data_IF_142011231637
#
_entry.id   IF_142011231637
#
_cell.length_a   1.000
_cell.length_b   1.000
_cell.length_c   1.000
_cell.angle_alpha   90.00
_cell.angle_beta   90.00
_cell.angle_gamma   90.00
#
_symmetry.space_group_name_H-M   'P 1'
#
loop_
_entity.id
_entity.type
_entity.pdbx_description
1 polymer ?
#
# COMPACT_ATOMS: atom_id res chain seq x y z
N UNK A 1 21.16 -70.57 11.03
CA UNK A 1 20.80 -69.41 11.63
C UNK A 1 21.05 -68.22 11.01
N UNK A 2 20.23 -67.58 10.03
CA UNK A 2 20.20 -67.01 9.20
C UNK A 2 19.92 -65.67 9.86
N UNK A 3 20.58 -64.57 10.17
CA UNK A 3 20.45 -63.44 10.95
C UNK A 3 19.28 -62.39 9.43
N UNK A 4 18.38 -61.78 9.47
CA UNK A 4 17.63 -60.85 8.84
C UNK A 4 18.02 -59.82 8.74
N UNK A 5 18.68 -58.85 8.42
CA UNK A 5 19.27 -57.79 8.56
C UNK A 5 17.81 -56.79 8.05
N UNK A 6 17.11 -55.84 8.75
CA UNK A 6 15.57 -55.17 8.07
C UNK A 6 16.32 -53.64 7.57
N UNK A 7 16.21 -53.45 6.14
CA UNK A 7 16.53 -52.77 5.53
C UNK A 7 15.88 -51.55 5.65
N UNK A 8 16.02 -50.27 6.59
CA UNK A 8 15.17 -49.18 6.75
C UNK A 8 15.68 -48.31 5.47
N UNK A 9 14.04 -48.17 4.77
CA UNK A 9 13.56 -47.06 3.83
C UNK A 9 13.65 -45.75 4.15
N UNK A 10 14.59 -44.92 4.26
CA UNK A 10 14.40 -43.35 4.52
C UNK A 10 13.66 -42.90 3.01
N UNK A 11 12.72 -42.26 3.56
CA UNK A 11 11.93 -41.58 2.75
C UNK A 11 12.10 -39.87 2.64
N UNK A 12 12.86 -39.68 1.89
CA UNK A 12 13.34 -38.14 1.49
C UNK A 12 12.25 -37.69 1.13
N UNK A 13 11.50 -36.62 2.31
CA UNK A 13 10.45 -35.55 2.06
C UNK A 13 11.57 -34.67 1.29
N UNK A 14 11.44 -34.76 -0.34
CA UNK A 14 11.67 -33.63 -1.08
C UNK A 14 10.56 -32.34 -0.73
N UNK A 15 11.07 -31.25 -0.41
CA UNK A 15 10.52 -29.86 -0.55
C UNK A 15 10.26 -29.64 -1.91
N UNK A 16 8.88 -29.84 -2.51
CA UNK A 16 8.74 -29.37 -3.97
C UNK A 16 8.43 -27.79 -4.05
N UNK A 17 9.14 -27.35 -3.65
CA UNK A 17 9.09 -26.07 -4.59
C UNK A 17 8.33 -25.99 -5.98
N UNK A 18 7.33 -25.55 -5.85
CA UNK A 18 6.78 -25.36 -7.95
C UNK A 18 7.78 -24.42 -8.02
N UNK A 19 7.93 -24.50 -9.39
CA UNK A 19 8.83 -23.50 -10.45
C UNK A 19 8.03 -22.23 -10.26
N UNK A 20 9.00 -21.31 -10.40
CA UNK A 20 8.75 -19.92 -10.27
C UNK A 20 7.74 -19.33 -11.18
N UNK A 21 6.95 -18.85 -11.25
CA UNK A 21 5.40 -17.87 -11.64
C UNK A 21 5.80 -17.78 -13.11
N UNK A 22 5.89 -18.08 -14.50
CA UNK A 22 6.59 -17.00 -15.28
C UNK A 22 5.96 -15.51 -15.54
N UNK A 23 7.16 -14.86 -15.80
CA UNK A 23 7.44 -14.03 -15.67
C UNK A 23 6.27 -13.24 -16.59
N UNK A 24 5.16 -12.55 -16.46
CA UNK A 24 4.51 -11.80 -17.49
C UNK A 24 5.15 -11.31 -18.46
N UNK A 25 4.59 -11.23 -20.24
CA UNK A 25 4.84 -10.27 -21.30
C UNK A 25 4.77 -8.78 -21.02
N UNK A 26 5.17 -7.85 -21.59
CA UNK A 26 5.09 -6.34 -21.71
C UNK A 26 3.26 -6.14 -22.30
N UNK A 27 3.21 -7.52 -23.18
CA UNK A 27 2.23 -7.36 -23.75
C UNK A 27 0.76 -7.90 -22.89
N UNK A 28 1.27 -9.22 -21.24
CA UNK A 28 0.10 -9.70 -21.27
C UNK A 28 -0.11 -8.42 -19.89
N UNK A 29 1.36 -7.69 -19.71
CA UNK A 29 0.78 -6.26 -19.10
C UNK A 29 -0.12 -5.21 -18.69
N UNK A 30 0.48 -5.06 -20.53
CA UNK A 30 -0.61 -3.81 -21.24
C UNK A 30 -1.91 -4.33 -21.33
N UNK A 31 -2.67 -5.60 -21.46
CA UNK A 31 -4.04 -6.47 -21.70
C UNK A 31 -4.43 -6.20 -20.15
N UNK A 32 -3.95 -6.44 -19.24
CA UNK A 32 -4.30 -6.35 -17.77
C UNK A 32 -4.73 -5.07 -16.94
N UNK A 33 -3.58 -3.76 -18.25
CA UNK A 33 -3.57 -2.62 -17.83
C UNK A 33 -5.18 -2.10 -18.30
N UNK A 34 -5.52 -2.53 -19.67
CA UNK A 34 -6.57 -1.79 -20.15
C UNK A 34 -8.11 -2.91 -19.72
N UNK A 35 -7.90 -3.93 -18.90
CA UNK A 35 -9.14 -4.74 -18.33
C UNK A 35 -9.29 -4.40 -17.28
N UNK A 36 -8.64 -3.92 -16.62
CA UNK A 36 -8.43 -3.45 -14.94
C UNK A 36 -9.62 -2.49 -14.40
N UNK A 37 -10.83 -2.97 -13.67
CA UNK A 37 -11.95 -2.20 -13.60
C UNK A 37 -11.44 -2.02 -12.06
N UNK A 38 -12.19 -0.77 -11.69
CA UNK A 38 -12.21 -0.68 -10.40
C UNK A 38 -13.24 -0.82 -9.69
N UNK A 39 -13.27 -1.41 -8.49
CA UNK A 39 -14.30 -1.42 -7.81
C UNK A 39 -14.61 -0.54 -6.45
N UNK A 40 -14.80 0.84 -7.41
CA UNK A 40 -15.05 1.64 -6.46
C UNK A 40 -16.28 1.82 -5.03
N UNK A 41 -16.09 1.71 -3.79
CA UNK A 41 -17.02 2.14 -2.90
C UNK A 41 -18.40 2.62 -3.08
N UNK A 42 -18.90 1.86 -2.98
CA UNK A 42 -20.67 2.63 -3.65
C UNK A 42 -20.92 4.23 -2.31
N UNK A 43 -20.40 4.05 -1.14
CA UNK A 43 -20.55 5.14 -0.14
C UNK A 43 -18.57 5.90 0.42
N UNK A 44 -19.30 6.60 0.96
CA UNK A 44 -17.72 7.74 1.26
C UNK A 44 -17.65 7.61 2.88
N UNK A 45 -16.11 6.98 3.34
CA UNK A 45 -16.07 6.39 4.17
C UNK A 45 -16.71 7.53 5.73
N UNK A 46 -16.87 7.32 6.84
CA UNK A 46 -16.91 8.00 7.90
C UNK A 46 -16.06 9.56 7.73
N UNK A 47 -16.28 10.15 8.34
CA UNK A 47 -15.59 12.14 8.43
C UNK A 47 -14.38 11.19 9.88
N UNK A 48 -13.13 11.44 9.34
CA UNK A 48 -12.70 10.76 10.49
C UNK A 48 -12.32 11.50 11.73
N UNK A 49 -11.93 10.81 12.60
CA UNK A 49 -11.58 11.16 13.89
C UNK A 49 -10.32 10.76 14.62
N UNK A 50 -10.46 11.65 15.70
CA UNK A 50 -8.64 12.05 15.84
C UNK A 50 -8.18 10.74 16.74
N UNK A 51 -9.11 10.10 17.33
CA UNK A 51 -8.76 9.23 18.16
C UNK A 51 -8.62 7.62 17.37
N UNK A 52 -8.86 7.66 15.79
CA UNK A 52 -8.43 6.87 14.56
C UNK A 52 -7.16 6.84 14.17
N UNK A 53 -6.79 8.31 13.87
CA UNK A 53 -5.52 9.31 13.39
C UNK A 53 -4.21 8.54 13.83
N UNK A 54 -3.29 8.15 12.80
CA UNK A 54 -2.22 7.34 12.51
C UNK A 54 -1.09 8.48 11.84
N UNK A 55 -0.47 8.97 12.62
CA UNK A 55 0.94 9.34 12.03
C UNK A 55 1.39 8.56 11.45
N UNK A 56 1.74 9.14 10.49
CA UNK A 56 3.40 8.32 9.14
C UNK A 56 4.29 9.39 8.94
N UNK A 57 5.44 8.51 8.53
CA UNK A 57 6.65 9.73 8.35
C UNK A 57 6.42 10.06 6.67
N UNK A 58 7.33 10.77 5.93
CA UNK A 58 7.10 11.20 4.82
C UNK A 58 8.75 11.81 4.49
N UNK A 59 9.54 11.05 3.68
CA UNK A 59 10.96 11.49 3.60
C UNK A 59 11.39 12.51 3.12
N UNK A 60 10.29 13.46 3.21
CA UNK A 60 10.70 14.93 2.96
C UNK A 60 11.18 15.90 4.17
N UNK A 61 11.97 17.11 4.15
CA UNK A 61 12.13 17.90 5.32
C UNK A 61 10.52 19.02 5.17
N UNK A 62 9.61 18.17 6.04
CA UNK A 62 8.27 19.78 6.38
C UNK A 62 7.77 19.91 7.52
N UNK A 63 7.14 20.47 7.48
CA UNK A 63 6.65 21.17 8.92
C UNK A 63 5.04 20.22 8.83
N UNK A 64 4.52 19.45 7.94
CA UNK A 64 3.33 19.35 7.91
C UNK A 64 3.47 17.84 8.77
N UNK A 65 2.24 17.46 9.63
CA UNK A 65 1.92 16.08 9.45
C UNK A 65 1.23 15.35 9.00
N UNK A 66 0.90 14.04 8.70
CA UNK A 66 0.60 13.56 7.50
C UNK A 66 0.14 12.13 8.67
N UNK A 67 -1.21 11.97 8.71
CA UNK A 67 -2.36 11.12 9.50
C UNK A 67 -2.97 9.88 8.34
N UNK A 68 -3.28 8.90 8.66
CA UNK A 68 -4.30 8.17 7.92
C UNK A 68 -5.38 7.85 9.60
N UNK A 69 -6.84 7.87 9.10
CA UNK A 69 -7.83 7.61 9.76
C UNK A 69 -7.68 6.12 9.33
N UNK A 70 -7.66 5.01 10.73
CA UNK A 70 -7.20 3.46 10.54
C UNK A 70 -8.35 3.14 10.27
N UNK A 71 -9.48 3.45 10.68
CA UNK A 71 -11.02 2.98 10.44
C UNK A 71 -11.36 3.11 9.18
N UNK A 72 -10.72 3.87 8.41
CA UNK A 72 -11.30 4.12 6.52
C UNK A 72 -10.25 3.19 5.62
N UNK A 73 -9.15 2.98 6.54
CA UNK A 73 -8.20 1.87 5.64
C UNK A 73 -8.66 0.49 5.37
N UNK A 74 -8.75 0.35 3.66
CA UNK A 74 -9.17 -1.07 3.46
C UNK A 74 -8.30 -1.42 2.02
N UNK A 75 -8.26 -2.73 1.56
CA UNK A 75 -7.46 -3.51 0.47
C UNK A 75 -8.52 -3.82 -0.45
N UNK A 76 -9.17 -3.16 -1.55
CA UNK A 76 -9.97 -3.65 -2.05
C UNK A 76 -9.66 -5.46 -2.79
N UNK A 77 -10.37 -6.07 -3.32
CA UNK A 77 -10.10 -7.06 -4.57
C UNK A 77 -9.51 -6.73 -5.99
N UNK A 78 -9.79 -5.10 -5.98
CA UNK A 78 -9.54 -4.69 -7.03
C UNK A 78 -7.75 -4.12 -6.87
N UNK A 79 -7.56 -4.45 -6.31
CA UNK A 79 -6.17 -4.12 -6.20
C UNK A 79 -5.69 -2.54 -5.82
N UNK A 80 -6.40 -2.02 -4.87
CA UNK A 80 -6.63 -0.53 -4.55
C UNK A 80 -6.36 -0.59 -3.02
N UNK A 81 -5.45 0.11 -2.28
CA UNK A 81 -5.79 0.76 -1.10
C UNK A 81 -6.41 1.81 -0.68
N UNK A 82 -7.50 2.01 -0.24
CA UNK A 82 -7.64 3.19 0.09
C UNK A 82 -8.07 3.88 1.58
N UNK A 83 -7.80 5.26 2.04
CA UNK A 83 -7.94 5.55 3.09
C UNK A 83 -8.55 6.87 3.22
N UNK A 84 -8.64 7.32 4.55
CA UNK A 84 -8.77 8.95 4.40
C UNK A 84 -6.97 9.21 5.10
N UNK A 85 -6.81 10.59 4.32
CA UNK A 85 -5.46 11.32 4.97
C UNK A 85 -5.84 12.63 5.26
N UNK A 86 -5.50 12.88 6.20
CA UNK A 86 -5.04 14.27 7.37
C UNK A 86 -4.43 14.56 7.04
N UNK A 87 -3.81 15.71 6.57
CA UNK A 87 -2.72 16.83 6.38
C UNK A 87 -2.81 17.58 7.66
N UNK A 88 -1.61 17.90 8.14
CA UNK A 88 -1.89 19.26 8.98
C UNK A 88 -0.99 20.01 9.08
N UNK A 89 -1.14 21.37 8.51
CA UNK A 89 0.02 22.26 8.75
C UNK A 89 0.22 22.88 10.21
N UNK A 90 1.49 23.63 10.08
CA UNK A 90 2.11 23.92 11.31
C UNK A 90 1.01 24.92 12.19
N UNK A 91 0.24 25.78 11.54
CA UNK A 91 -0.69 26.56 11.63
C UNK A 91 -2.10 25.83 12.72
N UNK A 92 -1.90 24.64 11.74
CA UNK A 92 -3.33 23.80 12.54
C UNK A 92 -3.90 23.56 11.64
N UNK A 93 -4.54 24.17 10.16
CA UNK A 93 -5.39 23.76 9.18
C UNK A 93 -5.22 22.45 8.88
N UNK A 94 -6.17 21.75 8.20
CA UNK A 94 -6.06 20.51 8.13
C UNK A 94 -6.95 20.34 6.83
N UNK A 95 -6.56 19.59 5.70
CA UNK A 95 -6.90 19.22 4.76
C UNK A 95 -7.23 17.84 4.57
N UNK A 96 -8.29 17.21 4.82
CA UNK A 96 -8.86 16.18 4.89
C UNK A 96 -9.01 15.93 2.94
N UNK A 97 -8.74 14.17 2.77
CA UNK A 97 -8.87 13.62 1.37
C UNK A 97 -9.53 12.17 1.55
N UNK A 98 -9.97 11.69 0.90
CA UNK A 98 -10.52 10.10 0.84
C UNK A 98 -9.47 9.80 -0.94
N UNK A 99 -8.51 9.05 -0.50
CA UNK A 99 -8.04 8.39 -1.69
C UNK A 99 -7.83 7.14 -1.89
N UNK A 100 -7.15 6.92 -2.89
CA UNK A 100 -7.13 5.35 -3.04
C UNK A 100 -5.53 5.49 -4.09
N UNK A 101 -4.50 3.73 -3.45
CA UNK A 101 -2.84 4.08 -4.20
C UNK A 101 -3.46 2.50 -4.88
N UNK A 102 -2.91 2.39 -6.06
CA UNK A 102 -3.20 0.92 -7.01
C UNK A 102 -1.53 0.84 -7.03
N UNK A 103 -0.97 -0.04 -6.41
CA UNK A 103 0.20 -0.27 -6.73
C UNK A 103 0.74 -1.08 -7.70
N UNK A 104 -0.05 -1.56 -8.23
CA UNK A 104 0.44 -1.95 -10.23
C UNK A 104 0.59 -0.58 -10.77
N UNK A 105 1.49 -0.03 -10.91
CA UNK A 105 1.72 1.28 -11.66
C UNK A 105 1.77 2.62 -11.23
N UNK A 106 2.01 2.58 -9.59
CA UNK A 106 2.32 3.01 -8.34
C UNK A 106 1.49 5.04 -8.79
N UNK A 107 0.31 4.40 -9.01
CA UNK A 107 -0.90 5.42 -9.36
C UNK A 107 -1.86 5.87 -8.22
N UNK A 108 -2.55 6.94 -7.64
CA UNK A 108 -3.53 7.20 -6.92
C UNK A 108 -4.46 8.14 -7.88
N UNK A 109 -5.49 7.93 -7.34
CA UNK A 109 -7.00 8.18 -7.06
C UNK A 109 -7.42 9.41 -6.00
N UNK A 110 -7.91 10.53 -6.36
CA UNK A 110 -8.90 11.34 -5.10
C UNK A 110 -10.37 11.08 -5.64
N UNK A 111 -10.87 10.44 -4.33
CA UNK A 111 -12.40 9.97 -4.66
C UNK A 111 -13.08 11.36 -4.21
N UNK A 112 -12.59 12.41 -2.86
CA UNK A 112 -13.40 12.78 -2.35
C UNK A 112 -12.25 14.31 -1.20
N UNK A 113 -12.93 15.16 -1.19
CA UNK A 113 -12.18 16.11 0.20
C UNK A 113 -13.29 16.67 1.36
N UNK A 114 -12.26 16.68 2.20
CA UNK A 114 -12.77 17.03 3.07
C UNK A 114 -13.80 18.56 3.62
N UNK A 115 -14.53 18.29 4.22
CA UNK A 115 -14.50 20.51 4.60
C UNK A 115 -14.78 20.22 5.98
N UNK A 116 -14.50 21.61 6.29
CA UNK A 116 -14.07 22.18 7.76
C UNK A 116 -15.76 21.78 8.68
N UNK A 117 -16.97 21.74 7.79
CA UNK A 117 -18.05 21.07 8.31
C UNK A 117 -18.58 19.59 8.43
N UNK A 118 -17.12 18.97 8.52
CA UNK A 118 -17.04 17.34 8.78
C UNK A 118 -17.98 16.72 7.82
N UNK A 119 -18.12 17.13 6.59
CA UNK A 119 -18.43 17.13 5.07
C UNK A 119 -17.88 16.42 4.25
N UNK A 120 -18.30 15.82 3.18
CA UNK A 120 -17.41 15.51 2.05
C UNK A 120 -17.85 15.79 0.94
N UNK A 121 -17.04 16.39 -0.20
CA UNK A 121 -17.21 16.99 -1.39
C UNK A 121 -16.29 15.62 -2.16
N UNK A 122 -17.14 15.37 -3.46
CA UNK A 122 -16.59 14.71 -4.71
C UNK A 122 -15.43 15.35 -5.03
N UNK A 123 -14.16 14.73 -5.43
CA UNK A 123 -13.38 15.13 -6.56
C UNK A 123 -13.97 15.59 -7.78
N UNK A 124 -14.15 16.92 -8.35
CA UNK A 124 -13.98 17.17 -9.63
C UNK A 124 -13.38 16.55 -10.64
N UNK A 125 -11.68 16.07 -10.41
CA UNK A 125 -11.27 15.30 -11.17
C UNK A 125 -10.77 14.13 -10.51
N UNK A 126 -11.74 12.61 -10.64
CA UNK A 126 -11.51 11.65 -10.11
C UNK A 126 -10.80 10.54 -10.97
N UNK A 127 -10.38 11.36 -11.73
CA UNK A 127 -8.85 10.33 -12.75
C UNK A 127 -8.10 9.55 -11.99
N UNK A 128 -7.28 8.88 -12.30
CA UNK A 128 -6.21 8.03 -11.87
C UNK A 128 -4.92 9.07 -12.38
N UNK A 129 -3.61 8.90 -11.71
CA UNK A 129 -2.80 9.63 -12.04
C UNK A 129 -1.59 8.94 -11.16
N UNK A 130 -0.77 9.28 -11.91
CA UNK A 130 0.78 8.22 -11.15
C UNK A 130 1.22 9.05 -10.05
N UNK A 131 1.42 8.57 -9.44
CA UNK A 131 2.39 9.18 -8.16
C UNK A 131 3.66 9.88 -8.81
N UNK A 132 4.13 11.28 -8.23
CA UNK A 132 5.09 11.77 -9.24
C UNK A 132 6.11 11.71 -8.20
N UNK A 133 6.84 12.46 -8.33
CA UNK A 133 8.06 12.57 -7.59
C UNK A 133 8.26 14.06 -6.98
N UNK A 134 7.36 14.57 -6.95
CA UNK A 134 7.18 15.78 -5.90
C UNK A 134 7.82 15.72 -4.72
N UNK A 135 8.55 16.62 -4.00
CA UNK A 135 9.58 17.21 -2.56
C UNK A 135 9.21 16.18 -1.40
N UNK A 136 7.68 16.52 -1.76
CA UNK A 136 6.67 16.51 -0.05
C UNK A 136 5.87 15.67 -0.93
N UNK A 137 5.78 14.38 -1.25
CA UNK A 137 4.38 13.33 -2.06
C UNK A 137 4.15 12.40 -0.44
N UNK A 138 3.31 12.55 -0.05
CA UNK A 138 2.60 11.70 1.21
C UNK A 138 2.35 10.20 0.32
N UNK A 139 2.06 10.57 -1.10
CA UNK A 139 1.46 9.21 -1.82
C UNK A 139 2.86 8.41 -2.42
N UNK A 140 3.58 8.92 -2.51
CA UNK A 140 5.10 8.12 -2.59
C UNK A 140 5.30 7.37 -1.37
N UNK A 141 5.64 7.89 -0.78
CA UNK A 141 5.70 7.47 0.84
C UNK A 141 4.53 6.30 1.01
N UNK A 142 3.65 6.39 1.27
CA UNK A 142 2.49 5.61 1.30
C UNK A 142 2.70 4.57 0.19
N UNK A 143 2.83 4.72 -0.86
CA UNK A 143 3.22 3.76 -2.25
C UNK A 143 4.63 2.49 -1.31
N UNK A 144 5.78 3.14 -1.38
CA UNK A 144 6.89 2.68 -1.42
C UNK A 144 7.17 2.06 -0.14
N UNK A 145 6.66 2.60 0.99
CA UNK A 145 7.26 2.18 2.41
C UNK A 145 6.20 1.68 2.96
N UNK A 146 5.17 1.67 2.72
CA UNK A 146 3.59 1.24 3.86
C UNK A 146 2.91 0.32 2.93
N UNK A 147 2.61 0.67 1.85
CA UNK A 147 0.88 0.20 1.59
C UNK A 147 1.37 -0.87 0.03
N UNK A 148 2.53 -0.50 -0.36
CA UNK A 148 2.95 -1.27 -1.69
C UNK A 148 4.50 -2.19 -1.42
N UNK A 149 4.99 -2.63 -0.63
CA UNK A 149 6.09 -3.11 -0.49
C UNK A 149 6.45 -3.74 -1.97
N UNK A 150 7.88 -3.66 -2.19
CA UNK A 150 8.62 -4.39 -3.93
C UNK A 150 6.98 -3.94 -4.66
N UNK A 151 6.59 -2.83 -5.07
CA UNK A 151 5.27 -2.83 -5.94
C UNK A 151 3.68 -3.89 -5.39
N UNK A 152 3.73 -4.98 -4.29
CA UNK A 152 3.08 -5.79 -4.02
C UNK A 152 1.93 -4.89 -3.25
N UNK A 153 0.45 -4.68 -3.59
CA UNK A 153 -0.44 -4.51 -2.32
C UNK A 153 0.00 -5.25 -1.10
N UNK A 154 0.18 -4.75 0.38
CA UNK A 154 -0.51 -5.64 1.22
C UNK A 154 -1.91 -6.18 1.24
N UNK A 155 -1.72 -7.33 2.78
CA UNK A 155 -3.17 -8.28 2.05
C UNK A 155 -3.86 -7.94 2.69
N UNK A 156 -4.00 -6.95 3.73
CA UNK A 156 -5.05 -6.43 4.67
C UNK A 156 -4.98 -4.86 5.49
N UNK A 157 -6.07 -4.32 5.55
CA UNK A 157 -5.85 -3.08 6.52
C UNK A 157 -5.54 -3.33 7.66
N UNK A 158 -4.86 -4.59 8.33
CA UNK A 158 -4.17 -4.55 9.50
C UNK A 158 -3.05 -4.65 9.39
N UNK A 159 -2.44 -5.68 8.30
CA UNK A 159 -0.81 -5.59 7.79
C UNK A 159 -0.42 -3.62 7.78
N UNK A 160 -1.20 -2.89 6.78
CA UNK A 160 -1.21 -1.37 6.70
C UNK A 160 -0.94 -0.95 7.99
N UNK A 161 -2.02 -0.80 9.33
CA UNK A 161 -1.79 -0.43 10.32
C UNK A 161 -0.33 -0.84 11.10
N UNK A 162 -0.29 -1.80 11.07
CA UNK A 162 1.23 -2.37 11.60
C UNK A 162 2.42 -1.91 10.97
N UNK A 163 2.18 -1.65 9.81
CA UNK A 163 2.96 -0.73 8.39
C UNK A 163 3.06 0.16 9.72
N UNK A 164 2.53 1.24 9.25
CA UNK A 164 1.82 2.66 9.63
C UNK A 164 2.58 2.63 10.96
N UNK A 165 2.68 2.13 12.14
CA UNK A 165 3.08 1.94 13.30
C UNK A 165 4.50 1.70 13.86
N UNK A 166 5.12 0.78 12.50
CA UNK A 166 6.60 0.68 12.63
C UNK A 166 7.30 1.72 12.28
N UNK A 167 6.62 2.49 11.04
CA UNK A 167 7.44 3.69 10.45
C UNK A 167 7.38 3.25 8.98
N UNK A 168 6.83 1.61 8.60
CA UNK A 168 6.82 1.65 7.32
C UNK A 168 7.07 -0.06 7.42
N UNK A 169 6.46 -0.54 6.23
CA UNK A 169 6.44 -2.16 5.77
C UNK A 169 8.30 -3.21 6.12
N UNK A 170 8.04 -3.81 6.68
CA UNK A 170 9.87 -4.57 6.56
C UNK A 170 9.84 -5.14 5.45
N UNK A 171 8.66 -5.28 4.54
CA UNK A 171 9.24 -6.03 3.34
C UNK A 171 9.89 -5.00 2.33
N UNK A 172 9.38 -3.55 2.78
CA UNK A 172 10.02 -2.60 1.97
C UNK A 172 11.55 -2.07 2.15
N UNK A 173 11.93 -2.42 2.98
CA UNK A 173 13.33 -2.44 3.93
C UNK A 173 14.47 -3.28 3.35
N UNK A 174 14.00 -4.23 2.50
CA UNK A 174 15.14 -5.19 2.03
C UNK A 174 15.68 -4.51 0.48
N UNK A 175 15.25 -3.72 0.08
CA UNK A 175 16.25 -3.20 -1.31
C UNK A 175 16.96 -2.02 -0.89
N UNK A 176 17.66 -2.06 0.09
CA UNK A 176 18.71 -1.02 0.27
C UNK A 176 20.22 -1.78 -0.04
N UNK A 177 20.13 -1.92 -1.27
CA UNK A 177 21.56 -2.51 -1.80
C UNK A 177 22.56 -1.80 -1.16
N UNK A 178 23.73 -1.82 -0.48
CA UNK A 178 24.70 -1.29 -0.15
C UNK A 178 25.31 -0.66 -1.35
N UNK A 179 25.57 0.74 -1.52
CA UNK A 179 26.11 1.07 -2.36
C UNK A 179 27.71 0.88 -2.12
N UNK A 180 28.00 0.48 -3.05
CA UNK A 180 29.72 -0.40 -3.31
C UNK A 180 30.32 1.03 -3.35
N UNK A 181 30.92 1.62 -2.26
CA UNK A 181 32.19 2.49 -2.65
C UNK A 181 33.03 2.23 -3.42
N UNK A 182 33.42 2.70 -4.13
CA UNK A 182 35.07 2.29 -4.70
C UNK A 182 35.39 3.74 -4.43
#
# INVERSE_FOLDING_TARGET
MRRLVPLALCALLGCAGGPPAPMKSDWQIAQEKQNWLEHAPDALPPYPKADHLLEFNVAAVTNFRFSIDTSSLSVGSDGVVRYVLVARSPSGAQNVSYEGIRCRGASYRLYATGRRDGTWTKARDDSWRPIGHEPIDWRRALNDDYFCPRGSMIASAAEGIEALKRGGNPASAGDSRPTSGN
#
